data_IF_365485091852
#
_entry.id   IF_365485091852
#
_cell.length_a   1.000
_cell.length_b   1.000
_cell.length_c   1.000
_cell.angle_alpha   90.00
_cell.angle_beta   90.00
_cell.angle_gamma   90.00
#
_symmetry.space_group_name_H-M   'P 1'
#
loop_
_entity.id
_entity.type
_entity.pdbx_description
1 polymer ?
#
# COMPACT_ATOMS: atom_id res chain seq x y z
N UNK A 1 1.14 -44.65 -9.68
CA UNK A 1 1.46 -44.39 -8.16
C UNK A 1 1.19 -44.97 -7.79
N UNK A 2 -0.05 -45.57 -7.29
CA UNK A 2 -0.49 -46.62 -6.44
C UNK A 2 0.07 -47.76 -6.78
N UNK A 3 0.33 -48.24 -7.62
CA UNK A 3 1.03 -49.57 -7.74
C UNK A 3 2.59 -49.84 -7.33
N UNK A 4 3.11 -48.60 -7.50
CA UNK A 4 4.76 -48.29 -6.94
C UNK A 4 4.54 -48.50 -5.22
N UNK A 5 3.85 -47.89 -5.03
CA UNK A 5 3.20 -47.65 -3.45
C UNK A 5 3.04 -49.16 -2.69
N UNK A 6 2.03 -49.41 -3.32
CA UNK A 6 1.52 -51.27 -3.26
C UNK A 6 2.90 -51.89 -3.02
N UNK A 7 3.67 -52.12 -4.41
CA UNK A 7 5.05 -52.41 -4.23
C UNK A 7 5.89 -52.39 -3.24
N UNK A 8 6.07 -51.34 -3.03
CA UNK A 8 6.85 -50.58 -1.71
C UNK A 8 6.41 -50.98 0.04
N UNK A 9 4.95 -51.43 -0.05
CA UNK A 9 4.52 -51.75 1.07
C UNK A 9 4.59 -53.34 1.18
N UNK A 10 4.40 -54.52 -0.21
CA UNK A 10 5.11 -55.44 0.33
C UNK A 10 6.62 -55.71 0.54
N UNK A 11 7.15 -54.90 -0.12
CA UNK A 11 8.64 -54.92 0.09
C UNK A 11 8.71 -55.03 1.71
N UNK A 12 8.16 -53.56 2.30
CA UNK A 12 8.34 -53.35 3.64
C UNK A 12 7.55 -54.50 4.29
N UNK A 13 6.65 -54.99 4.57
CA UNK A 13 5.96 -55.85 4.71
C UNK A 13 7.12 -57.47 5.18
N UNK A 14 7.59 -57.54 3.84
CA UNK A 14 8.31 -59.34 3.51
C UNK A 14 9.57 -58.52 4.03
N UNK A 15 10.28 -57.63 4.45
CA UNK A 15 11.49 -56.76 5.07
C UNK A 15 11.15 -57.42 6.73
N UNK A 16 10.09 -57.51 7.07
CA UNK A 16 9.19 -57.62 8.61
C UNK A 16 9.28 -56.14 8.95
N UNK A 17 9.24 -55.15 8.50
CA UNK A 17 8.87 -54.10 9.42
C UNK A 17 7.82 -53.47 9.35
N UNK A 18 6.81 -53.96 10.10
CA UNK A 18 5.55 -54.04 10.31
C UNK A 18 5.06 -52.74 10.62
N UNK A 19 6.03 -51.89 11.56
CA UNK A 19 5.10 -50.72 11.33
C UNK A 19 5.49 -49.79 11.01
N UNK A 20 6.79 -49.37 9.95
CA UNK A 20 7.12 -49.34 8.87
C UNK A 20 5.54 -49.42 7.57
N UNK A 21 5.61 -51.05 7.47
CA UNK A 21 4.36 -51.08 6.82
C UNK A 21 3.01 -50.55 7.03
N UNK A 22 2.72 -50.63 8.53
CA UNK A 22 1.33 -50.24 9.17
C UNK A 22 1.54 -48.52 8.49
N UNK A 23 1.63 -47.92 8.35
CA UNK A 23 2.07 -46.71 8.29
C UNK A 23 1.71 -46.36 6.80
N UNK A 24 2.25 -47.13 5.87
CA UNK A 24 2.29 -46.84 4.72
C UNK A 24 0.92 -47.27 4.21
N UNK A 25 0.12 -48.04 4.49
CA UNK A 25 -1.15 -48.70 4.82
C UNK A 25 -2.34 -47.85 5.45
N UNK A 26 -2.00 -47.26 6.20
CA UNK A 26 -2.64 -46.22 6.51
C UNK A 26 -2.78 -44.93 5.85
N UNK A 27 -1.88 -44.30 5.03
CA UNK A 27 -1.72 -43.48 4.36
C UNK A 27 -2.53 -43.86 2.53
N UNK A 28 -2.20 -45.38 2.54
CA UNK A 28 -2.75 -45.80 1.13
C UNK A 28 -4.30 -45.94 0.88
N UNK A 29 -4.76 -45.77 2.16
CA UNK A 29 -6.56 -45.69 2.76
C UNK A 29 -6.81 -44.24 2.87
N UNK A 30 -5.98 -43.13 2.75
CA UNK A 30 -6.42 -42.47 2.75
C UNK A 30 -6.45 -41.13 1.79
N UNK A 31 -5.19 -41.75 1.09
CA UNK A 31 -4.91 -41.02 -0.50
C UNK A 31 -5.95 -41.39 -1.61
N UNK A 32 -7.06 -42.28 -1.21
CA UNK A 32 -8.27 -42.19 -2.54
C UNK A 32 -9.37 -41.66 -1.58
N UNK A 33 -9.67 -40.85 -2.13
CA UNK A 33 -10.10 -40.50 -3.35
C UNK A 33 -9.99 -39.28 -4.11
N UNK A 34 -8.63 -37.89 -3.65
CA UNK A 34 -9.04 -36.75 -4.05
C UNK A 34 -7.61 -36.58 -4.22
N UNK A 35 -6.40 -36.82 -5.48
CA UNK A 35 -4.98 -37.06 -5.13
C UNK A 35 -4.38 -35.32 -5.08
N UNK A 36 -3.47 -34.53 -4.23
CA UNK A 36 -3.16 -33.27 -4.81
C UNK A 36 -1.07 -34.33 -4.77
N UNK A 37 -1.46 -34.59 -6.14
CA UNK A 37 -0.37 -35.64 -6.50
C UNK A 37 1.11 -35.42 -6.05
N UNK A 38 1.85 -34.23 -6.04
CA UNK A 38 2.99 -33.79 -5.66
C UNK A 38 3.89 -33.63 -4.21
N UNK A 39 3.18 -33.16 -3.36
CA UNK A 39 3.06 -32.58 -1.81
C UNK A 39 2.99 -34.02 -1.19
N UNK A 40 2.22 -34.60 -1.55
CA UNK A 40 1.81 -35.67 -0.68
C UNK A 40 2.60 -37.28 -1.01
N UNK A 41 3.31 -36.80 -2.18
CA UNK A 41 4.30 -37.59 -2.55
C UNK A 41 5.64 -37.70 -2.04
N UNK A 42 6.16 -36.47 -2.06
CA UNK A 42 7.24 -35.34 -1.69
C UNK A 42 6.91 -35.87 0.47
N UNK A 43 6.28 -35.25 1.02
CA UNK A 43 5.50 -35.75 2.58
C UNK A 43 6.06 -37.23 2.67
N UNK A 44 5.48 -37.89 2.12
CA UNK A 44 5.80 -39.66 1.91
C UNK A 44 7.50 -39.94 2.00
N UNK A 45 7.63 -39.39 0.79
CA UNK A 45 9.10 -39.90 0.73
C UNK A 45 10.08 -39.47 1.77
N UNK A 46 9.53 -38.14 2.49
CA UNK A 46 10.32 -37.37 3.40
C UNK A 46 9.75 -38.60 5.03
N UNK A 47 8.83 -38.86 5.23
CA UNK A 47 8.11 -39.85 6.05
C UNK A 47 9.02 -40.91 5.95
N UNK A 48 9.07 -41.53 5.08
CA UNK A 48 9.96 -43.01 4.89
C UNK A 48 11.57 -42.60 5.27
N UNK A 49 12.24 -41.71 4.48
CA UNK A 49 13.57 -41.65 5.17
C UNK A 49 13.35 -41.23 6.45
N UNK A 50 12.92 -40.84 7.24
CA UNK A 50 12.77 -40.63 8.74
C UNK A 50 12.50 -42.28 9.91
N UNK A 51 11.74 -42.70 8.84
CA UNK A 51 11.64 -44.42 9.38
C UNK A 51 12.60 -44.86 9.12
N UNK A 52 13.42 -44.80 7.80
CA UNK A 52 14.67 -45.56 7.85
C UNK A 52 16.08 -44.91 8.79
N UNK A 53 16.02 -43.53 8.82
CA UNK A 53 16.68 -43.00 10.25
C UNK A 53 16.54 -43.93 11.31
N UNK A 54 15.67 -44.44 11.88
CA UNK A 54 15.31 -45.12 12.81
C UNK A 54 14.27 -44.20 13.89
N UNK A 55 14.15 -42.90 13.41
CA UNK A 55 12.82 -41.77 13.84
C UNK A 55 11.83 -42.24 13.73
N UNK A 56 10.73 -43.26 14.22
CA UNK A 56 9.32 -43.37 13.32
C UNK A 56 8.43 -43.15 14.21
N UNK A 57 8.35 -41.55 15.33
CA UNK A 57 7.82 -40.95 16.02
C UNK A 57 7.91 -39.68 14.96
N UNK A 58 8.82 -39.26 13.93
CA UNK A 58 9.07 -38.40 13.39
C UNK A 58 8.03 -38.50 12.36
N UNK A 59 8.19 -39.58 11.30
CA UNK A 59 7.45 -40.24 10.34
C UNK A 59 6.08 -40.57 10.76
N UNK A 60 5.96 -40.37 11.81
CA UNK A 60 4.24 -40.63 12.07
C UNK A 60 3.77 -39.42 12.60
N UNK A 61 4.55 -38.13 12.43
CA UNK A 61 4.22 -36.78 12.95
C UNK A 61 4.07 -36.19 11.85
N UNK A 62 4.78 -36.56 10.65
CA UNK A 62 4.80 -36.11 9.32
C UNK A 62 3.35 -36.63 8.47
N UNK A 63 3.11 -37.75 8.84
CA UNK A 63 2.09 -38.17 7.93
C UNK A 63 0.58 -37.98 9.04
N UNK A 64 0.70 -37.38 10.72
CA UNK A 64 -0.01 -36.91 10.83
C UNK A 64 -0.45 -35.80 10.59
N UNK A 65 0.32 -34.68 10.23
CA UNK A 65 -0.15 -33.84 9.57
C UNK A 65 -1.05 -33.52 8.52
N UNK A 66 -0.83 -34.47 7.58
CA UNK A 66 -1.83 -34.49 6.96
C UNK A 66 -3.33 -35.22 7.18
N UNK A 67 -3.32 -35.97 7.84
CA UNK A 67 -4.25 -36.58 8.14
C UNK A 67 -5.19 -35.57 9.07
N UNK A 68 -4.83 -34.41 9.17
CA UNK A 68 -5.11 -33.21 10.28
C UNK A 68 -5.76 -32.02 9.57
N UNK A 69 -6.82 -31.34 9.89
CA UNK A 69 -7.83 -31.00 11.08
C UNK A 69 -7.08 -31.02 12.60
N UNK A 70 -5.93 -30.71 12.38
CA UNK A 70 -5.09 -30.67 13.54
C UNK A 70 -5.30 -29.10 14.48
N UNK A 71 -5.76 -29.14 15.81
CA UNK A 71 -6.00 -27.93 16.41
C UNK A 71 -4.65 -27.15 16.38
N UNK A 72 -4.83 -25.58 16.61
CA UNK A 72 -4.02 -24.51 16.73
C UNK A 72 -3.09 -25.29 17.53
N UNK A 73 -3.27 -25.60 18.97
CA UNK A 73 -2.37 -26.19 20.31
C UNK A 73 -1.13 -26.93 19.54
N UNK A 74 -1.77 -28.27 18.45
CA UNK A 74 -0.90 -28.93 18.17
C UNK A 74 0.60 -28.27 17.03
N UNK A 75 -0.04 -27.60 16.47
CA UNK A 75 0.54 -27.28 15.13
C UNK A 75 1.75 -25.71 16.39
N UNK A 76 1.50 -25.58 17.22
CA UNK A 76 2.05 -24.51 18.04
C UNK A 76 3.09 -25.90 18.75
N UNK A 77 3.03 -26.64 19.46
CA UNK A 77 3.58 -28.02 20.07
C UNK A 77 4.36 -28.54 18.49
N UNK A 78 4.29 -28.80 17.91
CA UNK A 78 5.21 -29.15 16.62
C UNK A 78 6.33 -28.00 16.50
N UNK A 79 5.72 -26.82 16.26
CA UNK A 79 6.72 -25.86 16.10
C UNK A 79 7.31 -25.86 17.67
N UNK A 80 7.56 -25.54 18.15
CA UNK A 80 8.34 -25.53 19.50
C UNK A 80 9.27 -26.53 19.60
N UNK A 81 9.22 -27.71 19.39
CA UNK A 81 10.25 -28.87 19.32
C UNK A 81 11.21 -28.25 18.07
N UNK A 82 11.30 -27.08 17.67
CA UNK A 82 12.43 -26.15 16.85
C UNK A 82 12.35 -27.47 15.60
N UNK A 83 11.29 -27.34 14.43
CA UNK A 83 11.30 -28.27 13.70
C UNK A 83 11.33 -27.08 12.15
N UNK A 84 10.95 -26.15 12.63
CA UNK A 84 10.65 -25.24 11.77
C UNK A 84 11.28 -24.05 12.08
N UNK A 85 12.69 -24.00 12.26
CA UNK A 85 13.60 -23.04 13.02
C UNK A 85 13.66 -22.80 14.32
N UNK A 86 14.79 -22.21 14.94
CA UNK A 86 14.71 -21.96 16.03
C UNK A 86 14.07 -21.34 17.23
N UNK A 87 12.93 -21.48 18.23
CA UNK A 87 12.08 -20.54 18.94
C UNK A 87 12.50 -19.66 18.81
N UNK A 88 13.67 -18.92 19.54
CA UNK A 88 14.33 -17.68 19.24
C UNK A 88 14.23 -16.74 17.92
N UNK A 89 14.05 -17.07 16.76
CA UNK A 89 13.99 -16.78 15.08
C UNK A 89 12.76 -16.49 14.92
N UNK A 90 11.86 -17.45 15.63
CA UNK A 90 10.38 -16.98 15.53
C UNK A 90 10.26 -15.95 16.54
N UNK A 91 10.31 -16.08 17.53
CA UNK A 91 10.28 -14.71 18.23
C UNK A 91 10.97 -13.56 18.05
N UNK A 92 11.92 -13.27 17.18
CA UNK A 92 12.39 -12.30 16.34
C UNK A 92 11.70 -12.37 14.91
N UNK A 93 10.99 -12.52 14.82
CA UNK A 93 10.44 -12.34 13.41
C UNK A 93 9.27 -11.82 13.68
N UNK A 94 8.59 -11.98 15.16
CA UNK A 94 7.32 -11.48 15.92
C UNK A 94 7.24 -10.41 16.51
N UNK A 95 8.93 -9.81 16.76
CA UNK A 95 9.08 -8.70 17.51
C UNK A 95 9.28 -7.61 15.81
N UNK A 96 9.31 -8.05 14.96
CA UNK A 96 9.67 -7.24 13.27
C UNK A 96 8.30 -6.16 13.39
N UNK A 97 7.01 -6.96 13.04
CA UNK A 97 5.70 -6.62 13.40
C UNK A 97 5.65 -5.40 14.41
N UNK A 98 6.11 -5.91 15.91
CA UNK A 98 6.23 -5.13 16.70
C UNK A 98 6.70 -3.79 16.94
N UNK A 99 8.03 -4.12 16.36
CA UNK A 99 8.49 -2.58 16.45
C UNK A 99 7.87 -1.94 15.27
N UNK A 100 7.30 -1.68 14.27
CA UNK A 100 6.83 -1.57 12.89
C UNK A 100 5.80 -0.91 13.49
N UNK A 101 4.73 -1.38 14.72
CA UNK A 101 3.36 -1.01 14.94
C UNK A 101 4.44 0.26 16.10
N UNK A 102 5.23 0.65 16.65
CA UNK A 102 5.80 1.02 17.93
C UNK A 102 6.27 2.36 17.08
N UNK A 103 7.27 2.42 15.98
CA UNK A 103 7.63 2.95 14.99
C UNK A 103 6.83 4.01 13.94
N UNK A 104 5.75 3.01 13.89
CA UNK A 104 4.27 4.28 13.69
C UNK A 104 3.61 4.90 15.16
N UNK A 105 3.58 4.41 15.65
CA UNK A 105 2.96 5.28 16.80
C UNK A 105 3.93 6.33 17.31
N UNK A 106 5.16 6.25 17.37
CA UNK A 106 6.47 7.09 17.68
C UNK A 106 5.97 8.20 16.83
N UNK A 107 6.05 7.85 15.73
CA UNK A 107 6.38 8.99 14.29
C UNK A 107 4.64 9.80 14.45
N UNK A 108 3.83 9.30 14.91
CA UNK A 108 2.64 9.91 15.25
C UNK A 108 2.45 10.65 16.31
N UNK A 109 3.51 10.19 17.22
CA UNK A 109 3.29 11.22 18.72
C UNK A 109 4.13 12.36 17.88
N UNK A 110 5.21 12.07 17.47
CA UNK A 110 5.93 13.20 16.68
C UNK A 110 5.26 13.95 16.03
N UNK A 111 4.78 13.93 15.38
CA UNK A 111 3.86 14.81 14.43
C UNK A 111 2.99 15.50 15.48
N UNK A 112 2.43 14.68 16.39
CA UNK A 112 1.39 15.50 16.86
C UNK A 112 2.25 16.30 18.11
N UNK A 113 3.36 16.52 18.34
CA UNK A 113 4.20 17.11 19.03
C UNK A 113 4.74 18.51 18.31
N UNK A 114 4.91 18.51 16.65
CA UNK A 114 5.31 19.27 16.03
C UNK A 114 4.07 20.29 15.70
N UNK A 115 3.03 19.22 15.95
CA UNK A 115 1.65 20.71 15.74
C UNK A 115 1.23 21.19 17.15
N UNK A 116 1.50 20.55 18.20
CA UNK A 116 1.13 21.92 19.05
C UNK A 116 2.51 22.43 19.08
N UNK A 117 3.74 22.45 18.62
CA UNK A 117 4.66 23.42 18.73
C UNK A 117 4.57 24.50 17.81
N UNK A 118 3.82 24.02 15.88
CA UNK A 118 3.61 24.99 15.26
C UNK A 118 2.13 25.71 15.98
N UNK A 119 1.36 25.34 16.54
CA UNK A 119 0.34 25.89 16.68
C UNK A 119 0.55 26.99 17.95
N UNK A 120 1.60 26.85 18.64
CA UNK A 120 2.39 27.66 19.95
C UNK A 120 2.99 28.91 19.19
N UNK A 121 3.74 28.57 18.18
CA UNK A 121 4.62 29.64 17.31
C UNK A 121 3.65 30.03 16.30
N UNK A 122 2.43 29.66 15.65
CA UNK A 122 1.25 30.30 15.08
C UNK A 122 0.56 31.98 16.43
N UNK A 123 0.22 31.29 17.53
CA UNK A 123 -0.35 32.05 18.44
C UNK A 123 0.53 32.90 18.29
N UNK A 124 1.81 33.01 18.80
CA UNK A 124 2.91 34.42 19.20
C UNK A 124 2.99 34.77 17.70
N UNK A 125 3.14 33.71 16.70
CA UNK A 125 2.88 35.29 15.48
C UNK A 125 1.83 35.79 15.09
N UNK A 126 0.35 35.47 15.72
CA UNK A 126 -0.83 36.10 15.44
C UNK A 126 -0.49 37.11 16.70
N UNK A 127 -0.05 36.81 17.99
CA UNK A 127 -0.07 38.21 19.10
C UNK A 127 1.22 38.97 18.35
N UNK A 128 2.07 38.90 17.57
CA UNK A 128 2.72 39.57 16.89
C UNK A 128 2.23 40.23 15.71
N UNK A 129 1.57 39.77 15.08
CA UNK A 129 0.55 40.64 13.85
C UNK A 129 -0.59 41.10 14.11
N UNK A 130 -1.24 41.22 15.05
CA UNK A 130 -1.79 42.03 15.75
C UNK A 130 -1.56 43.36 16.44
N UNK A 131 -0.14 43.76 16.25
CA UNK A 131 0.90 44.78 16.42
C UNK A 131 1.15 45.47 15.13
N UNK A 132 1.07 44.60 14.06
CA UNK A 132 1.21 44.86 13.01
C UNK A 132 0.73 44.60 11.73
N UNK A 133 -0.22 45.99 11.26
CA UNK A 133 -0.98 45.81 10.44
C UNK A 133 -1.69 44.93 9.03
N UNK A 134 -2.96 45.62 8.51
CA UNK A 134 -4.08 45.15 8.00
C UNK A 134 -3.74 44.01 6.85
N UNK A 135 -4.59 43.18 6.60
CA UNK A 135 -4.36 42.56 5.22
C UNK A 135 -4.47 40.90 5.44
N UNK A 136 -5.88 40.54 4.97
CA UNK A 136 -6.00 38.97 5.39
C UNK A 136 -5.11 37.93 4.10
N UNK A 137 -3.96 37.39 4.37
CA UNK A 137 -4.02 36.26 3.53
C UNK A 137 -4.70 35.04 3.80
N UNK A 138 -5.82 34.25 3.45
CA UNK A 138 -6.22 32.93 3.74
C UNK A 138 -5.27 31.98 3.28
N UNK A 139 -4.49 31.65 4.26
CA UNK A 139 -3.87 30.23 3.86
C UNK A 139 -4.66 29.00 3.83
N UNK A 140 -4.94 28.40 2.52
CA UNK A 140 -5.23 27.17 2.04
C UNK A 140 -3.61 26.26 2.13
N UNK A 141 -3.13 25.37 3.18
CA UNK A 141 -2.50 24.50 2.80
C UNK A 141 -2.64 23.46 2.14
N UNK A 142 -2.58 23.35 0.67
CA UNK A 142 -1.94 21.94 -0.20
C UNK A 142 -0.64 21.22 0.18
N UNK A 143 -0.31 19.88 0.28
CA UNK A 143 0.71 19.71 0.33
C UNK A 143 0.53 18.41 -0.79
N UNK A 144 2.07 19.13 -1.47
CA UNK A 144 2.03 19.01 -3.00
C UNK A 144 3.64 17.89 -2.33
N UNK A 145 3.54 16.61 -2.76
CA UNK A 145 4.55 15.63 -2.61
C UNK A 145 5.43 16.28 -4.18
N UNK A 146 6.86 16.86 -3.79
CA UNK A 146 7.43 16.91 -4.71
C UNK A 146 8.48 18.03 -5.03
N UNK A 147 7.71 19.09 -4.64
CA UNK A 147 8.68 20.81 -4.77
C UNK A 147 9.14 20.60 -3.45
N UNK A 148 10.19 20.25 -2.73
CA UNK A 148 10.70 20.85 -1.86
C UNK A 148 11.35 22.28 -2.44
N UNK A 149 11.40 23.42 -1.45
CA UNK A 149 11.57 24.99 -1.08
C UNK A 149 12.53 25.69 -2.30
N UNK A 150 11.18 25.89 -3.13
CA UNK A 150 11.41 27.61 -3.38
C UNK A 150 9.66 27.67 -4.09
N UNK A 151 8.94 28.37 -3.22
CA UNK A 151 7.92 29.07 -4.25
C UNK A 151 8.17 30.24 -5.56
N UNK A 152 8.27 29.66 -6.57
CA UNK A 152 9.12 30.01 -7.32
C UNK A 152 7.99 31.25 -7.73
N UNK A 153 8.24 32.64 -8.35
CA UNK A 153 7.03 33.66 -8.46
C UNK A 153 5.90 33.25 -9.71
N UNK A 154 6.43 32.49 -10.68
CA UNK A 154 5.68 31.74 -11.25
C UNK A 154 4.79 31.02 -10.62
N UNK A 155 4.89 30.16 -9.62
CA UNK A 155 4.04 29.48 -8.90
C UNK A 155 2.64 30.04 -8.40
N UNK A 156 3.24 31.24 -7.74
CA UNK A 156 2.46 32.44 -7.32
C UNK A 156 1.43 32.79 -8.20
N UNK A 157 2.33 32.86 -9.17
CA UNK A 157 1.29 33.74 -10.40
C UNK A 157 0.30 32.92 -10.69
N UNK A 158 0.87 31.63 -11.19
CA UNK A 158 0.10 30.14 -11.46
C UNK A 158 -1.45 30.23 -10.49
N UNK A 159 -0.92 30.22 -9.04
CA UNK A 159 -2.28 30.19 -8.67
C UNK A 159 -3.01 30.86 -8.31
N UNK A 160 -3.13 31.97 -8.10
CA UNK A 160 -3.58 33.50 -8.57
C UNK A 160 -4.28 33.36 -9.74
N UNK A 161 -3.80 33.03 -11.09
CA UNK A 161 -5.00 33.09 -12.03
C UNK A 161 -5.45 31.71 -12.04
N UNK A 162 -5.28 30.68 -11.25
CA UNK A 162 -6.30 29.21 -11.08
C UNK A 162 -7.76 29.83 -10.36
N UNK A 163 -6.88 30.63 -9.33
CA UNK A 163 -8.01 31.57 -8.23
C UNK A 163 -9.09 32.09 -8.87
N UNK A 164 -8.12 33.09 -10.02
CA UNK A 164 -9.04 33.99 -11.13
C UNK A 164 -10.45 32.81 -11.49
N UNK A 165 -10.03 32.29 -12.01
CA UNK A 165 -11.03 31.31 -12.90
C UNK A 165 -12.08 30.28 -11.77
N UNK A 166 -11.51 30.42 -10.58
CA UNK A 166 -12.50 30.21 -9.80
C UNK A 166 -12.21 28.20 -10.12
N UNK A 167 -10.97 28.00 -10.34
CA UNK A 167 -10.40 26.41 -10.49
C UNK A 167 -9.60 25.74 -9.57
N UNK A 168 -9.86 24.89 -8.83
CA UNK A 168 -9.36 24.14 -7.25
C UNK A 168 -7.57 24.24 -8.17
N UNK A 169 -6.73 24.51 -7.62
CA UNK A 169 -5.31 23.74 -7.40
C UNK A 169 -5.24 22.18 -8.23
N UNK A 170 -4.77 21.98 -8.63
CA UNK A 170 -4.60 20.84 -9.62
C UNK A 170 -5.58 20.72 -10.87
N UNK A 171 -6.12 21.11 -11.33
CA UNK A 171 -7.43 21.17 -12.22
C UNK A 171 -6.82 21.00 -13.60
N UNK A 172 -7.57 20.39 -14.25
CA UNK A 172 -6.72 19.36 -15.35
C UNK A 172 -6.65 20.56 -16.98
N UNK A 173 -5.64 20.14 -17.86
CA UNK A 173 -6.16 20.98 -19.31
C UNK A 173 -7.91 21.44 -19.60
N UNK A 174 -8.02 20.26 -19.47
CA UNK A 174 -9.68 20.47 -20.08
C UNK A 174 -10.64 21.14 -19.29
N UNK A 175 -10.85 21.35 -17.59
CA UNK A 175 -10.95 22.13 -17.03
C UNK A 175 -10.99 23.57 -16.85
N UNK A 176 -9.30 23.68 -16.89
CA UNK A 176 -8.70 25.21 -17.67
C UNK A 176 -10.07 25.79 -18.74
N UNK A 177 -9.93 24.87 -19.75
CA UNK A 177 -10.18 25.04 -21.31
C UNK A 177 -11.61 24.77 -20.71
N UNK A 178 -12.12 24.72 -20.28
CA UNK A 178 -13.82 24.09 -20.75
C UNK A 178 -14.12 25.96 -20.12
N UNK A 179 -13.54 26.46 -18.58
CA UNK A 179 -14.06 27.24 -17.68
C UNK A 179 -13.55 28.24 -18.54
N UNK A 180 -12.42 28.61 -19.22
CA UNK A 180 -12.52 30.10 -20.16
C UNK A 180 -13.07 29.53 -21.42
N UNK A 181 -13.53 28.75 -21.92
CA UNK A 181 -14.98 28.71 -22.93
C UNK A 181 -16.28 29.33 -22.39
N UNK A 182 -16.74 28.84 -21.37
CA UNK A 182 -17.67 29.72 -20.43
C UNK A 182 -17.94 30.86 -20.43
N UNK A 183 -16.63 31.51 -19.79
CA UNK A 183 -16.71 32.73 -19.62
C UNK A 183 -16.33 33.55 -20.24
N UNK A 184 -15.37 33.50 -21.93
CA UNK A 184 -15.25 33.98 -22.95
C UNK A 184 -16.89 34.22 -23.83
N UNK A 185 -17.49 32.87 -23.39
CA UNK A 185 -18.88 33.92 -24.32
C UNK A 185 -19.63 34.43 -23.70
N UNK A 186 -19.05 34.67 -22.05
CA UNK A 186 -20.31 35.68 -21.25
C UNK A 186 -19.54 37.21 -21.54
N UNK A 187 -18.46 37.47 -21.85
CA UNK A 187 -17.85 38.88 -22.31
C UNK A 187 -17.63 38.81 -23.66
N UNK A 188 -17.86 38.04 -24.82
CA UNK A 188 -18.15 38.17 -25.83
C UNK A 188 -18.43 39.46 -26.25
N UNK A 189 -17.94 40.36 -27.51
CA UNK A 189 -18.91 41.27 -27.42
C UNK A 189 -19.89 41.50 -28.78
N UNK A 190 -19.92 40.08 -29.37
CA UNK A 190 -20.91 39.87 -30.38
C UNK A 190 -22.08 39.10 -29.37
N UNK A 191 -21.51 38.50 -28.32
CA UNK A 191 -23.05 38.39 -27.47
C UNK A 191 -23.51 39.28 -26.68
N UNK A 192 -23.50 40.51 -26.40
CA UNK A 192 -23.80 41.41 -25.68
C UNK A 192 -24.72 42.48 -27.07
N UNK A 193 -25.25 42.07 -28.13
CA UNK A 193 -25.90 43.05 -29.01
C UNK A 193 -25.15 44.31 -29.23
N UNK A 194 -24.43 45.28 -28.65
CA UNK A 194 -24.04 46.09 -28.86
C UNK A 194 -22.49 46.18 -28.53
N UNK A 195 -21.74 46.70 -29.31
CA UNK A 195 -20.22 47.06 -29.17
C UNK A 195 -19.88 47.60 -28.00
N UNK A 196 -19.68 47.51 -26.52
CA UNK A 196 -19.50 48.64 -25.47
C UNK A 196 -17.94 48.36 -25.29
N UNK A 197 -17.36 49.62 -25.38
CA UNK A 197 -15.81 49.46 -25.35
C UNK A 197 -15.98 48.62 -24.04
N UNK A 198 -16.61 48.70 -22.74
CA UNK A 198 -15.51 48.23 -21.33
C UNK A 198 -15.72 46.43 -21.95
N UNK A 199 -16.75 45.94 -22.29
CA UNK A 199 -16.53 44.18 -23.16
C UNK A 199 -15.68 43.96 -23.60
N UNK A 200 -15.35 44.89 -24.92
CA UNK A 200 -14.13 44.64 -25.37
C UNK A 200 -12.61 44.98 -24.45
N UNK A 201 -12.40 45.17 -23.51
CA UNK A 201 -11.34 45.28 -22.93
C UNK A 201 -11.35 44.14 -21.38
N UNK A 202 -12.38 43.92 -21.18
CA UNK A 202 -12.57 42.58 -20.18
C UNK A 202 -12.60 41.03 -21.13
N UNK A 203 -12.92 40.91 -22.71
CA UNK A 203 -12.46 40.14 -23.33
C UNK A 203 -10.96 39.78 -23.71
N UNK A 204 -10.08 41.03 -23.56
CA UNK A 204 -8.99 40.75 -24.13
C UNK A 204 -8.28 40.51 -22.95
N UNK A 205 -8.62 40.92 -21.80
CA UNK A 205 -8.23 40.90 -20.06
C UNK A 205 -8.29 39.30 -20.22
N UNK A 206 -9.28 38.74 -19.75
CA UNK A 206 -10.32 37.47 -20.03
C UNK A 206 -8.83 36.35 -21.12
N UNK A 207 -8.57 36.94 -21.97
CA UNK A 207 -7.68 35.82 -22.99
C UNK A 207 -5.85 35.93 -22.72
N UNK A 208 -5.72 37.33 -22.17
CA UNK A 208 -4.42 36.90 -21.57
C UNK A 208 -4.24 37.00 -20.07
N UNK A 209 -4.97 36.73 -19.87
CA UNK A 209 -5.48 36.03 -18.69
C UNK A 209 -5.22 34.85 -18.49
N UNK A 210 -5.86 33.75 -19.82
CA UNK A 210 -5.82 32.44 -19.86
C UNK A 210 -4.50 32.01 -20.59
N UNK A 211 -4.12 32.97 -21.48
CA UNK A 211 -2.89 32.66 -22.35
C UNK A 211 -1.33 32.79 -21.33
N UNK A 212 -1.29 33.55 -20.25
CA UNK A 212 -0.39 33.68 -19.36
C UNK A 212 -0.02 32.22 -18.87
N UNK A 213 -1.94 31.57 -17.98
CA UNK A 213 -2.22 30.47 -17.44
C UNK A 213 -1.41 29.76 -18.03
N UNK A 214 -1.33 29.26 -19.29
CA UNK A 214 -1.03 28.24 -20.36
C UNK A 214 0.14 28.60 -20.09
N UNK A 215 1.20 29.63 -20.72
CA UNK A 215 2.39 29.51 -20.50
C UNK A 215 2.80 28.86 -19.25
N UNK A 216 2.49 29.65 -18.24
CA UNK A 216 2.67 28.97 -17.19
C UNK A 216 3.25 27.76 -16.16
N UNK A 217 1.71 27.16 -16.77
CA UNK A 217 1.67 25.46 -17.15
C UNK A 217 2.69 24.88 -17.48
N UNK A 218 3.10 25.32 -18.93
CA UNK A 218 4.39 24.96 -19.68
C UNK A 218 5.38 25.29 -18.94
N UNK A 219 5.89 26.09 -18.57
CA UNK A 219 6.97 26.24 -17.78
C UNK A 219 7.19 25.29 -16.51
N UNK A 220 6.02 25.08 -15.43
CA UNK A 220 6.01 24.31 -14.50
C UNK A 220 6.15 22.88 -15.00
N UNK A 221 6.04 22.56 -15.85
CA UNK A 221 6.24 20.98 -16.49
C UNK A 221 5.22 20.22 -15.98
N UNK A 222 3.87 20.73 -15.89
CA UNK A 222 2.67 20.61 -15.40
C UNK A 222 1.97 19.55 -16.83
N UNK A 223 2.66 18.59 -16.82
CA UNK A 223 2.17 17.55 -18.00
C UNK A 223 1.13 16.14 -17.32
N UNK A 224 -0.05 16.77 -17.50
CA UNK A 224 -1.30 15.79 -16.75
C UNK A 224 -2.53 15.94 -17.29
#
# INVERSE_FOLDING_TARGET
YADRLEREFRALMSAQQLRVAGGVRALFHQIHPQAVLEYDAMLFQEALEWYRANRPDVGEDMLALRSSNLTMPQHLSLLMKGRYGSPIMFGLWSLVPLLLVLYVFARKREQERQKHTATLFAEERMQARVEHDEVPHTGLGVKFDGLRGRSSPELIEYNGLMQDFDLPPGAGIHDIKSEYRKRIKLVHPDAQGAPSPDASDEFIELSRRYERLMELRKILGLKR
#
